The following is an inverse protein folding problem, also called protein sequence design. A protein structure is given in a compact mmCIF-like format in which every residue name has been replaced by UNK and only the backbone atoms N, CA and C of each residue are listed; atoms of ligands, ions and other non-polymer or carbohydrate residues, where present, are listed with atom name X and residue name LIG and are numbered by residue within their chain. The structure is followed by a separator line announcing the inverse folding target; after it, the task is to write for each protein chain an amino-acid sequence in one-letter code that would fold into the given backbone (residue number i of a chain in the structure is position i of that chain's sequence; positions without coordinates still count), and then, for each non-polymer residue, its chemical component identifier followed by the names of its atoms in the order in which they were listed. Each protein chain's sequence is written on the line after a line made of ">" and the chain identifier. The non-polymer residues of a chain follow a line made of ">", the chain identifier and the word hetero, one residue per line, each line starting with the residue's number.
data_IF_004126254444
#
_entry.id   IF_004126254444
#
_cell.length_a   1.000
_cell.length_b   1.000
_cell.length_c   1.000
_cell.angle_alpha   90.00
_cell.angle_beta   90.00
_cell.angle_gamma   90.00
#
_symmetry.space_group_name_H-M   'P 1'
#
loop_
_entity.id
_entity.type
_entity.pdbx_description
1 polymer ?
#
# COMPACT_ATOMS: atom_id res chain seq x y z
N UNK A 1 1.20 -41.11 -2.70
CA UNK A 1 0.95 -40.75 -2.34
C UNK A 1 -1.17 -40.90 -2.21
N UNK A 2 -1.60 -40.17 -1.20
CA UNK A 2 -3.52 -40.17 -1.17
C UNK A 2 -3.26 -38.77 -1.55
N UNK A 3 -4.45 -38.75 -2.56
CA UNK A 3 -5.36 -37.12 -2.80
C UNK A 3 -6.06 -36.96 -1.90
N UNK A 4 -5.52 -35.54 -1.18
CA UNK A 4 -6.36 -34.36 -0.57
C UNK A 4 -7.24 -33.99 -1.26
N UNK A 5 -8.60 -34.22 -1.36
CA UNK A 5 -9.63 -32.77 -2.07
C UNK A 5 -10.02 -32.12 -0.82
N UNK A 6 -10.01 -31.11 -0.95
CA UNK A 6 -10.53 -29.38 -0.06
C UNK A 6 -11.24 -29.15 -1.52
N UNK A 7 -12.43 -28.27 -0.65
CA UNK A 7 -13.64 -27.15 -0.95
C UNK A 7 -13.04 -25.73 -0.63
N UNK A 8 -13.26 -25.00 -1.11
CA UNK A 8 -13.28 -22.83 -0.12
C UNK A 8 -14.72 -22.93 0.24
N UNK A 9 -14.76 -22.74 1.66
CA UNK A 9 -15.94 -22.92 1.93
C UNK A 9 -16.41 -21.28 2.42
N UNK A 10 -15.14 -20.22 2.19
CA UNK A 10 -15.09 -19.04 2.71
C UNK A 10 -13.47 -18.39 2.10
N UNK A 11 -13.84 -17.21 1.59
CA UNK A 11 -12.41 -16.18 1.26
C UNK A 11 -13.01 -14.90 1.62
N UNK A 12 -12.14 -14.34 2.45
CA UNK A 12 -11.92 -12.83 2.95
C UNK A 12 -10.29 -11.95 2.41
N UNK A 13 -11.05 -10.39 1.83
CA UNK A 13 -10.00 -10.01 1.31
C UNK A 13 -8.64 -9.33 2.58
N UNK A 14 -7.62 -9.88 1.92
CA UNK A 14 -6.79 -9.67 2.92
C UNK A 14 -5.75 -7.75 2.84
N UNK A 15 -5.16 -7.40 3.43
CA UNK A 15 -3.87 -6.47 3.04
C UNK A 15 -2.61 -7.06 2.61
N UNK A 16 -2.22 -6.15 1.16
CA UNK A 16 -1.14 -6.52 0.98
C UNK A 16 -0.31 -6.59 1.63
N UNK A 17 0.09 -6.05 3.02
CA UNK A 17 1.50 -6.47 3.74
C UNK A 17 1.10 -7.80 4.65
N UNK A 18 -0.29 -8.02 4.83
CA UNK A 18 -0.55 -8.74 5.64
C UNK A 18 -0.41 -10.54 4.92
N UNK A 19 -0.48 -10.11 3.09
CA UNK A 19 -0.19 -10.94 2.38
C UNK A 19 0.86 -11.62 2.21
N UNK A 20 2.00 -10.37 2.63
CA UNK A 20 3.49 -10.60 2.12
C UNK A 20 4.03 -10.86 3.58
N UNK A 21 3.54 -11.15 4.36
CA UNK A 21 4.10 -11.17 6.14
C UNK A 21 3.44 -12.91 5.95
N UNK A 22 2.64 -13.02 5.64
CA UNK A 22 2.05 -14.59 5.81
C UNK A 22 2.90 -15.06 4.67
N UNK A 23 3.53 -14.91 3.52
CA UNK A 23 3.85 -15.60 2.39
C UNK A 23 5.41 -15.60 3.15
N UNK A 24 5.94 -14.53 3.36
CA UNK A 24 7.41 -14.91 3.95
C UNK A 24 7.37 -15.71 5.14
N UNK A 25 6.63 -15.97 6.09
CA UNK A 25 6.89 -16.78 7.45
C UNK A 25 6.48 -17.77 6.70
N UNK A 26 5.77 -18.62 5.73
CA UNK A 26 5.03 -19.77 5.35
C UNK A 26 6.52 -20.39 4.41
N UNK A 27 7.07 -19.26 3.55
CA UNK A 27 8.61 -19.83 2.99
C UNK A 27 10.06 -20.19 3.81
N UNK A 28 9.49 -19.26 5.15
CA UNK A 28 10.86 -19.38 6.21
C UNK A 28 10.90 -20.90 6.74
N UNK A 29 9.24 -21.40 7.17
CA UNK A 29 8.99 -22.49 7.42
C UNK A 29 9.33 -24.10 6.63
N UNK A 30 9.88 -24.97 7.83
CA UNK A 30 9.83 -26.22 6.86
C UNK A 30 8.55 -27.08 6.25
N UNK A 31 8.08 -26.87 5.57
CA UNK A 31 6.92 -26.94 4.52
C UNK A 31 6.57 -28.22 3.85
N UNK A 32 7.77 -28.77 3.78
CA UNK A 32 8.04 -30.46 3.20
C UNK A 32 7.91 -30.39 1.30
N UNK A 33 8.16 -29.38 0.88
CA UNK A 33 7.78 -28.34 -0.71
C UNK A 33 8.94 -29.37 -1.63
N UNK A 34 8.50 -29.44 -2.58
CA UNK A 34 9.74 -29.69 -3.52
C UNK A 34 10.58 -28.58 -4.01
N UNK A 35 11.86 -29.26 -4.30
CA UNK A 35 12.40 -27.66 -4.95
C UNK A 35 12.18 -26.94 -5.83
N UNK A 36 11.20 -27.31 -6.92
CA UNK A 36 10.75 -26.58 -7.90
C UNK A 36 9.53 -25.77 -7.23
N UNK A 37 8.14 -26.15 -6.24
CA UNK A 37 8.00 -25.58 -5.34
C UNK A 37 8.53 -24.46 -4.74
N UNK A 38 9.20 -24.75 -3.96
CA UNK A 38 10.61 -24.15 -3.05
C UNK A 38 10.90 -22.61 -3.87
N UNK A 39 11.15 -23.01 -4.16
CA UNK A 39 11.96 -22.05 -5.60
C UNK A 39 10.77 -20.92 -6.25
N UNK A 40 9.38 -21.36 -6.45
CA UNK A 40 8.20 -20.49 -7.19
C UNK A 40 7.97 -19.71 -5.32
N UNK A 41 7.68 -20.70 -4.55
CA UNK A 41 7.19 -19.58 -2.95
C UNK A 41 8.18 -18.39 -2.93
N UNK A 42 9.68 -18.92 -3.48
CA UNK A 42 10.72 -17.86 -2.51
C UNK A 42 10.46 -16.77 -3.94
N UNK A 43 10.36 -16.95 -5.21
CA UNK A 43 10.29 -15.84 -6.26
C UNK A 43 8.97 -15.01 -5.62
N UNK A 44 7.67 -15.96 -5.55
CA UNK A 44 6.41 -15.17 -4.86
C UNK A 44 6.57 -14.53 -3.68
N UNK A 45 7.47 -14.68 -2.93
CA UNK A 45 7.75 -14.20 -1.41
C UNK A 45 8.26 -12.66 -1.66
N UNK A 46 9.49 -12.61 -2.61
CA UNK A 46 10.12 -11.70 -3.43
C UNK A 46 8.60 -10.47 -4.11
N UNK A 47 8.29 -10.99 -4.65
CA UNK A 47 7.38 -10.03 -5.77
C UNK A 47 6.21 -9.37 -5.10
N UNK A 48 6.00 -10.17 -3.88
CA UNK A 48 4.94 -9.60 -2.50
C UNK A 48 5.63 -8.69 -2.26
N UNK A 49 7.26 -8.97 -1.44
CA UNK A 49 7.79 -7.45 -0.62
C UNK A 49 8.20 -6.31 -1.81
N UNK A 50 8.62 -6.48 -3.21
CA UNK A 50 7.93 -5.53 -3.86
C UNK A 50 6.80 -5.14 -4.24
N UNK A 51 5.48 -5.59 -4.49
CA UNK A 51 4.22 -4.61 -4.77
C UNK A 51 4.24 -4.00 -3.33
N UNK A 52 4.80 -4.65 -1.96
CA UNK A 52 4.23 -3.71 -0.83
C UNK A 52 4.88 -2.70 -0.84
N UNK A 53 5.78 -2.44 -1.62
CA UNK A 53 7.18 -0.84 -1.24
C UNK A 53 6.39 0.06 -2.25
N UNK A 54 5.60 -0.67 -3.63
CA UNK A 54 5.43 -0.19 -4.45
C UNK A 54 3.86 0.39 -4.02
N UNK A 55 3.16 0.08 -3.48
CA UNK A 55 2.09 0.15 -2.47
C UNK A 55 2.27 1.26 -1.77
N UNK A 56 3.30 1.20 -1.07
CA UNK A 56 3.70 2.56 -0.33
C UNK A 56 4.56 3.99 -0.94
N UNK A 57 4.79 3.46 -2.02
CA UNK A 57 5.21 4.76 -2.79
C UNK A 57 4.16 5.33 -3.76
N UNK A 58 2.77 4.45 -4.24
CA UNK A 58 1.76 5.37 -4.77
C UNK A 58 1.01 5.83 -3.57
N UNK A 59 0.96 5.45 -2.35
CA UNK A 59 0.09 6.13 -0.88
C UNK A 59 1.01 7.42 -0.93
N UNK A 60 2.45 7.38 -0.74
CA UNK A 60 3.21 8.57 -0.40
C UNK A 60 2.75 9.71 -1.29
N UNK A 61 3.40 9.62 -2.40
CA UNK A 61 2.54 10.71 -3.73
C UNK A 61 1.45 11.09 -3.99
N UNK A 62 0.31 10.67 -3.58
CA UNK A 62 -1.06 11.04 -3.46
C UNK A 62 -1.16 12.00 -2.30
N UNK A 63 -0.53 10.97 -0.97
CA UNK A 63 -0.68 12.20 0.21
C UNK A 63 0.22 13.29 -0.16
N UNK A 64 1.54 13.80 -0.43
CA UNK A 64 2.21 14.82 -1.05
C UNK A 64 1.69 15.79 -2.07
N UNK A 65 0.53 15.47 -2.65
CA UNK A 65 -0.32 15.91 -3.78
C UNK A 65 -1.35 16.40 -2.95
N UNK A 66 -2.17 16.07 -2.08
CA UNK A 66 -3.15 16.04 -1.24
C UNK A 66 -2.49 16.92 -0.19
N UNK A 67 -1.60 17.27 0.19
CA UNK A 67 -0.98 18.55 1.39
C UNK A 67 -0.86 19.77 0.46
N UNK A 68 -0.23 19.49 -0.93
CA UNK A 68 -0.03 20.60 -1.79
C UNK A 68 -0.84 21.29 -2.49
N UNK A 69 -1.90 20.92 -2.92
CA UNK A 69 -3.43 20.94 -2.82
C UNK A 69 -3.67 21.82 -2.16
N UNK A 70 -4.10 21.52 -0.17
CA UNK A 70 -4.83 22.13 0.82
C UNK A 70 -3.49 23.32 1.07
N UNK A 71 -2.30 23.29 0.76
CA UNK A 71 -1.17 24.53 1.30
C UNK A 71 -1.72 25.94 0.00
N UNK A 72 -1.98 24.96 -1.05
CA UNK A 72 -2.81 26.27 -1.92
C UNK A 72 -3.81 26.96 -1.93
N UNK A 73 -5.23 26.07 -1.56
CA UNK A 73 -6.29 27.14 -0.54
C UNK A 73 -6.33 27.70 0.19
N UNK A 74 -5.06 27.42 0.89
CA UNK A 74 -5.02 28.60 2.49
C UNK A 74 -4.54 29.57 2.27
N UNK A 75 -3.58 29.77 1.47
CA UNK A 75 -2.59 31.02 0.66
C UNK A 75 -3.63 32.37 -0.33
N UNK A 76 -4.46 31.45 -0.67
CA UNK A 76 -5.03 32.26 -1.33
C UNK A 76 -6.50 33.21 -0.56
N UNK A 77 -6.88 32.83 0.60
CA UNK A 77 -7.64 33.31 1.62
C UNK A 77 -6.86 33.95 2.61
N UNK A 78 -5.72 34.10 2.62
CA UNK A 78 -5.17 35.56 3.08
C UNK A 78 -4.66 36.73 2.39
N UNK A 79 -4.62 36.62 1.14
CA UNK A 79 -4.47 37.45 0.09
C UNK A 79 -5.55 38.51 0.05
N UNK A 80 -6.56 38.37 -0.15
CA UNK A 80 -7.86 38.41 -0.55
C UNK A 80 -8.03 39.54 1.31
N UNK A 81 -7.58 39.35 2.19
CA UNK A 81 -8.47 40.07 2.92
C UNK A 81 -7.47 41.08 3.42
N UNK A 82 -6.09 41.07 3.00
CA UNK A 82 -5.38 42.64 2.99
C UNK A 82 -5.19 43.42 2.00
N UNK A 83 -6.26 43.05 0.70
CA UNK A 83 -6.65 44.17 -0.33
C UNK A 83 -7.85 45.10 0.12
N UNK A 84 -9.01 43.86 1.42
CA UNK A 84 -10.15 44.67 1.56
C UNK A 84 -10.09 45.64 2.94
N UNK A 85 -8.86 45.81 3.03
CA UNK A 85 -8.82 46.72 4.49
C UNK A 85 -8.16 48.05 4.12
N UNK A 86 -7.45 48.18 2.72
CA UNK A 86 -6.90 49.19 1.94
C UNK A 86 -7.62 50.65 1.64
N UNK A 87 -9.18 49.69 1.14
CA UNK A 87 -10.04 50.60 0.61
C UNK A 87 -11.33 51.13 1.22
N UNK A 88 -11.17 51.16 2.32
CA UNK A 88 -11.81 51.86 3.65
C UNK A 88 -11.12 52.89 4.29
N UNK A 89 -9.83 53.45 4.34
CA UNK A 89 -9.74 54.86 4.33
C UNK A 89 -8.96 56.02 3.34
N UNK A 90 -9.51 55.94 2.34
CA UNK A 90 -9.39 56.81 1.02
C UNK A 90 -10.69 58.04 1.11
#
# INVERSE_FOLDING_TARGET
>A
MKTVTGRVYCAKPISLSKAATLLSGFVSSENGASQDVSAYLRRSSGAFTELKSFHREIKSKETKLRSNKKRKSDGERTSNKKRKSKEIDA
#
